data_IF_159142245970
#
_entry.id   IF_159142245970
#
_cell.length_a   1.000
_cell.length_b   1.000
_cell.length_c   1.000
_cell.angle_alpha   90.00
_cell.angle_beta   90.00
_cell.angle_gamma   90.00
#
_symmetry.space_group_name_H-M   'P 1'
#
loop_
_entity.id
_entity.type
_entity.pdbx_description
1 polymer ?
#
# COMPACT_ATOMS: atom_id res chain seq x y z
N UNK A 1 -38.96 -1.20 -4.50
CA UNK A 1 -37.90 -1.95 -4.08
C UNK A 1 -37.04 -1.83 -5.40
N UNK A 2 -35.61 -1.52 -5.45
CA UNK A 2 -34.79 -1.76 -6.78
C UNK A 2 -34.11 -2.65 -6.36
N UNK A 3 -34.28 -4.08 -7.16
CA UNK A 3 -33.65 -5.37 -6.77
C UNK A 3 -31.92 -5.23 -7.01
N UNK A 4 -31.19 -5.32 -6.17
CA UNK A 4 -29.86 -5.27 -6.74
C UNK A 4 -29.32 -6.07 -7.16
N UNK A 5 -28.06 -6.30 -8.21
CA UNK A 5 -28.06 -7.34 -8.66
C UNK A 5 -26.93 -8.57 -8.21
N UNK A 6 -27.09 -9.87 -8.20
CA UNK A 6 -26.55 -10.88 -7.99
C UNK A 6 -24.58 -10.90 -7.64
N UNK A 7 -24.07 -9.66 -8.59
CA UNK A 7 -22.77 -9.87 -9.02
C UNK A 7 -22.37 -8.57 -9.45
N UNK A 8 -21.23 -8.11 -8.68
CA UNK A 8 -20.57 -6.78 -9.58
C UNK A 8 -20.10 -6.77 -10.95
N UNK A 9 -20.53 -8.07 -11.45
CA UNK A 9 -19.96 -7.79 -13.02
C UNK A 9 -21.43 -7.17 -13.84
N UNK A 10 -22.57 -7.20 -13.28
CA UNK A 10 -23.50 -6.17 -13.76
C UNK A 10 -23.00 -4.62 -13.68
N UNK A 11 -21.75 -4.50 -12.58
CA UNK A 11 -21.71 -3.01 -13.00
C UNK A 11 -20.54 -2.91 -13.58
N UNK A 12 -19.95 -3.80 -14.20
CA UNK A 12 -18.58 -3.90 -14.56
C UNK A 12 -18.04 -2.73 -15.96
N UNK A 13 -19.26 -2.46 -16.58
CA UNK A 13 -20.01 -1.21 -17.65
C UNK A 13 -20.50 -0.37 -17.13
N UNK A 14 -21.22 -0.55 -16.26
CA UNK A 14 -22.26 0.47 -15.55
C UNK A 14 -21.84 1.75 -15.57
N UNK A 15 -22.53 3.01 -15.86
CA UNK A 15 -22.09 4.69 -15.82
C UNK A 15 -22.67 4.86 -14.45
N UNK A 16 -22.62 6.20 -14.43
CA UNK A 16 -23.27 6.81 -13.46
C UNK A 16 -24.96 6.81 -13.14
N UNK A 17 -25.69 6.66 -14.29
CA UNK A 17 -26.82 6.86 -14.60
C UNK A 17 -27.36 4.97 -14.30
N UNK A 18 -26.74 4.65 -14.73
CA UNK A 18 -27.05 3.15 -13.85
C UNK A 18 -27.47 2.71 -12.68
N UNK A 19 -25.99 3.59 -11.81
CA UNK A 19 -26.17 3.70 -10.42
C UNK A 19 -26.90 4.33 -9.89
N UNK A 20 -27.69 5.47 -10.40
CA UNK A 20 -27.90 6.59 -9.39
C UNK A 20 -29.23 5.78 -8.99
N UNK A 21 -30.19 5.37 -9.70
CA UNK A 21 -31.32 4.54 -8.78
C UNK A 21 -31.27 3.94 -7.99
N UNK A 22 -30.79 3.06 -7.88
CA UNK A 22 -30.03 2.21 -6.34
C UNK A 22 -30.04 3.05 -5.15
N UNK A 23 -28.97 4.43 -5.57
CA UNK A 23 -28.77 5.66 -4.47
C UNK A 23 -30.13 6.56 -4.12
N UNK A 24 -30.47 6.75 -4.87
CA UNK A 24 -32.18 7.43 -4.62
C UNK A 24 -32.62 6.55 -4.28
N UNK A 25 -33.34 5.27 -4.22
CA UNK A 25 -33.95 4.10 -3.70
C UNK A 25 -33.85 4.38 -2.22
N UNK A 26 -32.32 4.13 -1.98
CA UNK A 26 -32.11 4.06 -1.02
C UNK A 26 -32.14 5.28 0.30
N UNK A 27 -31.97 6.70 -0.47
CA UNK A 27 -32.36 8.14 -0.50
C UNK A 27 -33.96 8.03 0.09
N UNK A 28 -35.04 7.84 -0.86
CA UNK A 28 -36.19 8.00 -0.70
C UNK A 28 -36.88 6.94 0.59
N UNK A 29 -36.26 5.96 0.12
CA UNK A 29 -37.23 4.72 1.12
C UNK A 29 -37.62 5.59 3.05
N UNK A 30 -38.39 5.17 3.19
CA UNK A 30 -38.70 5.70 4.83
C UNK A 30 -37.99 4.57 5.52
N UNK A 31 -37.54 5.79 6.77
CA UNK A 31 -36.42 4.85 7.51
C UNK A 31 -36.50 4.95 8.55
N UNK A 32 -36.72 3.79 9.32
CA UNK A 32 -36.90 3.84 11.49
C UNK A 32 -36.10 2.77 11.76
N UNK A 33 -36.40 2.42 13.28
CA UNK A 33 -36.03 1.67 13.87
C UNK A 33 -36.07 -0.10 13.41
N UNK A 34 -37.43 -0.39 12.73
CA UNK A 34 -38.19 -1.76 12.22
C UNK A 34 -37.36 -1.45 11.23
N UNK A 35 -36.82 -0.77 10.02
CA UNK A 35 -36.25 -0.95 8.54
C UNK A 35 -34.49 -0.56 8.64
N UNK A 36 -34.53 -0.15 9.82
CA UNK A 36 -32.94 0.01 9.64
C UNK A 36 -31.89 -1.13 9.18
N UNK A 37 -31.96 -2.30 9.69
CA UNK A 37 -30.98 -3.37 9.27
C UNK A 37 -31.17 -3.69 7.70
N UNK A 38 -32.29 -4.00 7.38
CA UNK A 38 -32.43 -4.04 6.11
C UNK A 38 -31.76 -3.13 5.28
N UNK A 39 -32.08 -1.98 5.71
CA UNK A 39 -31.60 -0.83 4.59
C UNK A 39 -30.20 -0.71 4.86
N UNK A 40 -29.55 -0.65 5.92
CA UNK A 40 -28.22 -0.78 6.07
C UNK A 40 -27.74 -2.20 5.06
N UNK A 41 -28.13 -3.42 5.34
CA UNK A 41 -27.89 -4.61 4.53
C UNK A 41 -27.61 -3.98 3.11
N UNK A 42 -28.50 -3.46 2.24
CA UNK A 42 -28.84 -3.05 1.06
C UNK A 42 -27.84 -2.09 0.70
N UNK A 43 -27.58 -0.83 1.58
CA UNK A 43 -26.42 -0.26 1.40
C UNK A 43 -24.98 -0.41 1.55
N UNK A 44 -24.82 -1.72 2.02
CA UNK A 44 -23.88 -2.36 2.57
C UNK A 44 -23.46 -3.24 1.00
N UNK A 45 -24.46 -3.84 0.84
CA UNK A 45 -24.41 -4.73 -0.73
C UNK A 45 -24.31 -4.06 -2.03
N UNK A 46 -25.12 -2.88 -1.87
CA UNK A 46 -24.87 -1.99 -3.52
C UNK A 46 -23.04 -1.18 -3.26
N UNK A 47 -22.52 -0.84 -1.57
CA UNK A 47 -21.46 -0.64 -1.85
C UNK A 47 -20.53 -1.67 -1.64
N UNK A 48 -20.35 -2.89 -1.93
CA UNK A 48 -19.74 -4.02 -1.89
C UNK A 48 -19.52 -4.65 -3.41
N UNK A 49 -20.71 -4.68 -4.04
CA UNK A 49 -20.68 -4.69 -5.52
C UNK A 49 -20.20 -3.45 -6.21
N UNK A 50 -20.28 -2.18 -5.79
CA UNK A 50 -19.96 -1.25 -6.58
C UNK A 50 -17.80 -1.10 -6.56
N UNK A 51 -17.68 -1.41 -4.95
CA UNK A 51 -16.14 -1.38 -4.42
C UNK A 51 -15.49 -2.70 -5.59
N UNK A 52 -16.38 -3.75 -5.92
CA UNK A 52 -15.72 -5.05 -6.75
C UNK A 52 -15.72 -4.56 -7.94
N UNK A 53 -16.31 -3.82 -8.50
CA UNK A 53 -16.12 -3.62 -9.52
C UNK A 53 -15.14 -2.97 -10.31
N UNK A 54 -15.04 -1.71 -8.73
CA UNK A 54 -14.09 -0.76 -9.10
C UNK A 54 -12.72 -1.46 -8.59
N UNK A 55 -12.50 -2.46 -7.81
CA UNK A 55 -11.46 -3.43 -7.99
C UNK A 55 -11.14 -3.78 -9.19
N UNK A 56 -11.85 -4.62 -9.96
CA UNK A 56 -11.90 -5.72 -11.09
C UNK A 56 -11.22 -4.16 -12.12
N UNK A 57 -11.86 -3.36 -12.49
CA UNK A 57 -10.94 -1.99 -13.11
C UNK A 57 -9.77 -1.87 -13.09
N UNK A 58 -9.42 -1.24 -11.44
CA UNK A 58 -7.81 -1.26 -10.95
C UNK A 58 -7.29 -2.15 -11.11
N UNK A 59 -7.30 -3.76 -10.81
CA UNK A 59 -6.43 -4.76 -11.32
C UNK A 59 -6.41 -4.68 -12.76
N UNK A 60 -7.70 -4.89 -13.66
CA UNK A 60 -7.65 -4.84 -15.15
C UNK A 60 -6.22 -4.29 -15.86
N UNK A 61 -6.55 -2.57 -15.25
CA UNK A 61 -5.51 -1.53 -15.64
C UNK A 61 -3.92 -1.73 -15.19
N UNK A 62 -3.78 -2.10 -13.89
CA UNK A 62 -2.56 -2.38 -13.26
C UNK A 62 -1.82 -3.12 -13.85
N UNK A 63 -2.39 -4.56 -14.29
CA UNK A 63 -1.68 -6.00 -15.09
C UNK A 63 -1.26 -5.20 -16.54
N UNK A 64 -2.25 -4.46 -17.68
CA UNK A 64 -1.47 -4.01 -18.39
C UNK A 64 -2.12 -2.28 -18.58
N UNK A 65 -1.04 -1.22 -18.77
CA UNK A 65 -1.28 0.23 -18.63
C UNK A 65 -1.60 0.64 -19.84
N UNK A 66 -1.15 0.06 -20.87
CA UNK A 66 -1.39 0.50 -22.49
C UNK A 66 -2.54 -0.03 -22.52
N UNK A 67 -3.47 -0.89 -22.11
CA UNK A 67 -4.89 -1.13 -22.59
C UNK A 67 -6.18 -0.19 -22.10
N UNK A 68 -6.38 0.58 -23.39
CA UNK A 68 -7.08 1.35 -23.64
C UNK A 68 -8.50 0.97 -23.00
N UNK A 69 -8.79 -0.02 -22.74
CA UNK A 69 -10.32 0.14 -22.38
C UNK A 69 -9.72 -0.94 -20.92
N UNK A 70 -9.20 -0.87 -20.05
CA UNK A 70 -8.42 -0.67 -19.15
C UNK A 70 -8.47 0.10 -18.15
N UNK A 71 -7.89 1.25 -18.94
CA UNK A 71 -7.59 2.65 -18.52
C UNK A 71 -9.18 3.51 -18.50
N UNK A 72 -10.06 3.40 -19.84
CA UNK A 72 -11.49 3.92 -20.07
C UNK A 72 -12.15 3.27 -18.73
N UNK A 73 -11.91 2.25 -18.61
CA UNK A 73 -12.74 1.47 -17.05
C UNK A 73 -12.29 2.21 -15.59
N UNK A 74 -11.26 2.17 -16.11
CA UNK A 74 -10.43 2.72 -14.27
C UNK A 74 -11.07 3.81 -14.25
N UNK A 75 -10.73 4.77 -15.31
CA UNK A 75 -11.12 6.20 -15.36
C UNK A 75 -12.25 7.12 -14.97
N UNK A 76 -13.03 5.86 -15.68
CA UNK A 76 -14.48 6.08 -15.11
C UNK A 76 -15.00 5.75 -13.63
N UNK A 77 -14.68 4.93 -12.98
CA UNK A 77 -14.96 4.35 -12.15
C UNK A 77 -13.94 5.51 -10.84
N UNK A 78 -12.85 6.06 -11.08
CA UNK A 78 -11.90 6.92 -10.25
C UNK A 78 -12.19 8.50 -10.75
N UNK A 79 -13.29 8.92 -11.70
CA UNK A 79 -13.01 10.09 -11.42
C UNK A 79 -14.56 10.57 -12.42
N UNK A 80 -15.71 9.44 -12.68
CA UNK A 80 -16.51 9.89 -12.62
C UNK A 80 -17.48 9.24 -11.45
N UNK A 81 -17.75 8.05 -11.38
CA UNK A 81 -18.69 7.30 -10.54
C UNK A 81 -18.41 7.46 -8.82
N UNK A 82 -17.27 7.21 -8.44
CA UNK A 82 -16.38 7.93 -7.08
C UNK A 82 -17.10 9.13 -6.28
N UNK A 83 -16.58 10.51 -7.03
CA UNK A 83 -17.10 11.51 -6.59
C UNK A 83 -18.51 11.67 -6.53
N UNK A 84 -19.36 11.14 -7.44
CA UNK A 84 -20.74 11.42 -7.19
C UNK A 84 -21.68 10.09 -6.46
N UNK A 85 -20.39 8.96 -5.96
CA UNK A 85 -21.12 8.08 -4.95
C UNK A 85 -20.89 8.37 -3.93
N UNK A 86 -19.31 9.38 -3.25
CA UNK A 86 -19.15 10.05 -2.51
C UNK A 86 -20.41 10.97 -1.85
N UNK A 87 -20.85 11.83 -2.87
CA UNK A 87 -21.99 12.36 -2.61
C UNK A 87 -23.35 12.17 -1.97
N UNK A 88 -23.77 10.81 -2.43
CA UNK A 88 -24.84 10.04 -2.22
C UNK A 88 -24.86 9.14 -0.96
N UNK A 89 -23.53 9.17 -0.57
CA UNK A 89 -22.94 8.29 0.65
C UNK A 89 -23.14 9.17 1.52
N UNK A 90 -23.12 10.05 1.73
CA UNK A 90 -22.52 11.38 2.57
C UNK A 90 -24.20 11.59 2.92
N UNK A 91 -25.34 11.80 1.66
CA UNK A 91 -26.66 11.96 2.41
C UNK A 91 -26.95 10.80 3.13
N UNK A 92 -26.74 9.47 2.81
CA UNK A 92 -27.52 8.11 3.18
C UNK A 92 -26.59 8.39 4.78
N UNK A 93 -25.16 8.38 5.18
CA UNK A 93 -24.79 8.74 6.08
C UNK A 93 -25.72 9.80 7.05
N UNK A 94 -25.96 10.96 6.73
CA UNK A 94 -26.66 11.40 7.25
C UNK A 94 -27.95 11.28 7.83
N UNK A 95 -28.60 10.61 7.14
CA UNK A 95 -30.05 10.14 7.61
C UNK A 95 -29.77 9.00 8.59
N UNK A 96 -29.00 8.26 8.90
CA UNK A 96 -28.33 7.13 9.48
C UNK A 96 -27.99 7.60 10.80
N UNK A 97 -26.95 8.82 10.89
CA UNK A 97 -27.13 9.50 11.82
C UNK A 97 -27.83 10.50 12.57
N UNK A 98 -28.91 10.85 12.03
CA UNK A 98 -30.42 11.65 12.15
C UNK A 98 -31.24 10.52 12.56
N UNK A 99 -30.96 9.52 12.70
CA UNK A 99 -32.10 8.42 13.19
C UNK A 99 -31.47 8.14 14.58
N UNK A 100 -30.34 8.19 14.57
CA UNK A 100 -29.90 7.85 16.29
C UNK A 100 -29.42 6.56 16.55
N UNK A 101 -29.45 6.13 15.43
CA UNK A 101 -29.39 4.01 15.50
C UNK A 101 -27.64 3.44 15.12
N UNK A 102 -27.68 2.93 16.78
CA UNK A 102 -26.40 2.43 17.00
C UNK A 102 -26.79 1.35 17.55
N UNK A 103 -25.91 0.23 17.22
CA UNK A 103 -25.94 -0.89 17.77
C UNK A 103 -24.38 -1.63 17.87
N UNK A 104 -24.07 -2.67 18.62
CA UNK A 104 -22.71 -3.69 18.61
C UNK A 104 -21.97 -3.43 17.50
N UNK A 105 -20.84 -3.32 17.41
CA UNK A 105 -19.91 -3.51 15.72
C UNK A 105 -20.73 -2.29 14.86
N UNK A 106 -21.43 -1.31 15.21
CA UNK A 106 -21.71 0.01 14.47
C UNK A 106 -20.98 1.48 14.84
N UNK A 107 -21.41 1.03 15.98
CA UNK A 107 -20.48 2.25 17.04
C UNK A 107 -19.54 3.63 16.65
N UNK A 108 -18.63 2.79 15.91
CA UNK A 108 -16.93 3.80 15.15
C UNK A 108 -17.59 3.25 13.95
N UNK A 109 -18.38 3.12 12.77
CA UNK A 109 -19.27 3.53 11.92
C UNK A 109 -19.95 4.99 12.07
N UNK A 110 -21.08 4.88 12.77
CA UNK A 110 -21.70 6.18 13.26
C UNK A 110 -21.13 6.87 13.62
N UNK A 111 -19.41 6.96 14.63
CA UNK A 111 -18.97 7.97 15.42
C UNK A 111 -18.57 8.83 14.06
N UNK A 112 -17.21 7.57 13.02
CA UNK A 112 -17.20 8.33 11.82
C UNK A 112 -18.13 9.38 11.12
N UNK A 113 -19.00 8.88 10.84
CA UNK A 113 -19.87 9.46 9.86
C UNK A 113 -20.50 10.97 11.03
N UNK A 114 -20.88 11.13 11.88
CA UNK A 114 -20.82 12.41 12.84
C UNK A 114 -19.61 13.05 12.65
N UNK A 115 -18.79 12.31 13.38
CA UNK A 115 -17.52 13.37 13.02
C UNK A 115 -17.16 14.09 11.78
N UNK A 116 -17.20 13.44 10.83
CA UNK A 116 -17.08 14.16 9.66
C UNK A 116 -18.00 15.03 9.53
N UNK A 117 -19.55 14.83 9.48
CA UNK A 117 -20.17 15.77 9.34
C UNK A 117 -19.93 17.15 10.22
N UNK A 118 -19.65 17.65 11.56
CA UNK A 118 -19.46 17.85 12.43
C UNK A 118 -17.67 18.69 11.80
N UNK A 119 -16.81 18.00 11.27
CA UNK A 119 -16.08 18.63 10.44
C UNK A 119 -15.85 19.56 9.64
N UNK A 120 -16.77 19.40 8.86
CA UNK A 120 -17.08 19.51 7.29
C UNK A 120 -17.44 21.19 7.77
N UNK A 121 -16.44 22.04 6.79
CA UNK A 121 -16.74 23.64 6.57
C UNK A 121 -16.21 24.38 5.53
N UNK A 122 -17.81 24.27 4.79
CA UNK A 122 -17.82 25.24 3.37
C UNK A 122 -16.45 25.83 2.84
N UNK A 123 -16.03 26.89 3.91
CA UNK A 123 -14.94 27.31 3.95
C UNK A 123 -13.28 26.59 3.54
N UNK A 124 -13.16 25.36 3.82
CA UNK A 124 -12.52 24.54 3.98
C UNK A 124 -12.13 23.87 2.47
N UNK A 125 -13.05 24.01 1.86
CA UNK A 125 -13.26 23.30 0.61
C UNK A 125 -12.42 23.88 -0.58
N UNK A 126 -12.45 25.15 -0.86
CA UNK A 126 -11.48 25.90 -1.99
C UNK A 126 -9.83 25.75 -1.12
N UNK A 127 -9.75 25.67 -0.12
CA UNK A 127 -8.32 25.13 1.06
C UNK A 127 -7.57 24.15 0.53
N UNK A 128 -8.43 22.84 0.74
CA UNK A 128 -8.27 21.52 0.42
C UNK A 128 -7.94 21.43 -1.04
N UNK A 129 -8.74 22.38 -1.48
CA UNK A 129 -8.60 22.07 -3.44
C UNK A 129 -6.79 22.88 -3.52
N UNK A 130 -6.20 23.92 -3.25
CA UNK A 130 -5.13 24.36 -3.05
C UNK A 130 -3.81 23.45 -2.62
N UNK A 131 -4.33 22.86 -1.14
CA UNK A 131 -3.57 21.57 -0.24
C UNK A 131 -3.52 20.39 -1.79
N UNK A 132 -4.15 19.89 -2.33
CA UNK A 132 -4.34 18.87 -3.63
C UNK A 132 -3.26 19.29 -4.57
N UNK A 133 -3.58 20.93 -5.45
CA UNK A 133 -2.38 21.15 -6.33
C UNK A 133 -1.01 21.13 -5.65
N UNK A 134 -1.25 21.91 -4.75
CA UNK A 134 0.55 21.96 -3.98
C UNK A 134 0.86 20.78 -3.87
N UNK A 135 0.27 19.23 -3.27
CA UNK A 135 0.79 17.87 -3.09
C UNK A 135 1.22 17.68 -4.44
N UNK A 136 0.34 17.58 -5.71
CA UNK A 136 1.03 17.54 -7.02
C UNK A 136 2.52 17.78 -7.61
N UNK A 137 1.85 19.26 -6.90
CA UNK A 137 3.39 20.26 -7.40
C UNK A 137 4.70 19.88 -6.43
N UNK A 138 4.43 19.37 -5.44
CA UNK A 138 5.37 18.61 -4.90
C UNK A 138 5.76 16.59 -5.34
N UNK A 139 5.03 16.16 -5.35
CA UNK A 139 5.42 15.15 -6.11
C UNK A 139 6.17 15.47 -7.82
N UNK A 140 5.35 16.24 -8.75
CA UNK A 140 6.15 16.63 -9.91
C UNK A 140 7.72 16.66 -9.34
N UNK A 141 8.12 17.73 -8.29
CA UNK A 141 9.26 18.58 -8.16
C UNK A 141 10.29 16.88 -8.05
N UNK A 142 9.98 16.29 -6.69
CA UNK A 142 10.41 14.96 -5.89
C UNK A 142 10.48 13.71 -7.55
N UNK A 143 9.47 13.60 -8.95
CA UNK A 143 9.50 12.90 -9.87
C UNK A 143 10.45 13.35 -10.97
N UNK A 144 10.44 14.48 -10.83
CA UNK A 144 11.67 15.24 -11.89
C UNK A 144 13.05 15.04 -11.89
N UNK A 145 13.20 14.48 -10.38
CA UNK A 145 14.46 14.34 -9.98
C UNK A 145 15.51 13.30 -10.69
N UNK A 146 16.33 13.36 -11.24
CA UNK A 146 17.63 12.30 -11.84
C UNK A 146 18.48 12.74 -11.12
N UNK A 147 19.83 11.77 -11.53
CA UNK A 147 21.21 11.50 -11.02
C UNK A 147 22.18 10.95 -11.94
N UNK A 148 23.15 11.39 -12.29
CA UNK A 148 23.58 10.97 -13.20
C UNK A 148 25.19 9.86 -12.22
N UNK A 149 25.10 8.51 -13.08
CA UNK A 149 25.68 7.72 -12.33
C UNK A 149 26.23 6.72 -13.40
N UNK A 150 27.72 6.67 -13.52
CA UNK A 150 28.80 6.54 -14.23
C UNK A 150 28.06 6.74 -16.00
N UNK A 151 27.54 7.60 -16.26
CA UNK A 151 27.04 7.87 -17.33
C UNK A 151 25.37 7.84 -17.99
N UNK A 152 24.96 7.15 -17.07
CA UNK A 152 23.55 6.69 -17.17
C UNK A 152 22.60 7.68 -15.96
N UNK A 153 21.26 8.43 -16.63
CA UNK A 153 20.53 9.16 -16.20
C UNK A 153 19.63 7.79 -15.24
N UNK A 154 19.64 8.59 -13.73
CA UNK A 154 18.70 7.19 -12.85
C UNK A 154 17.92 8.29 -11.83
N UNK A 155 17.19 7.62 -11.47
CA UNK A 155 15.98 7.94 -10.06
C UNK A 155 17.23 7.65 -9.03
N UNK A 156 16.47 8.85 -8.12
CA UNK A 156 17.36 8.06 -6.46
C UNK A 156 17.15 7.38 -6.25
N UNK A 157 15.59 6.61 -6.17
CA UNK A 157 15.42 5.72 -5.44
C UNK A 157 16.37 4.27 -6.52
N UNK A 158 16.68 4.24 -7.34
CA UNK A 158 17.16 3.25 -7.92
C UNK A 158 18.86 3.43 -7.54
N UNK A 159 19.03 4.73 -7.00
CA UNK A 159 20.31 4.33 -6.44
C UNK A 159 20.62 3.24 -5.18
N UNK A 160 19.20 2.86 -4.54
CA UNK A 160 19.06 2.37 -3.15
C UNK A 160 20.49 0.78 -3.06
N UNK A 161 20.46 0.36 -4.22
CA UNK A 161 21.56 -0.86 -4.51
C UNK A 161 22.82 -0.70 -4.33
N UNK A 162 23.05 0.16 -4.46
CA UNK A 162 24.38 1.00 -4.71
C UNK A 162 24.78 1.41 -2.90
N UNK A 163 24.10 1.61 -2.15
CA UNK A 163 24.10 1.72 -0.71
C UNK A 163 24.19 0.42 -0.11
N UNK A 164 24.28 -0.64 -0.88
CA UNK A 164 24.25 -1.95 -0.12
C UNK A 164 25.56 -2.73 -0.35
N UNK A 165 26.65 -1.67 -1.13
CA UNK A 165 27.94 -1.97 -1.92
C UNK A 165 29.26 -2.34 -0.85
N UNK A 166 29.49 -3.36 -1.33
CA UNK A 166 30.60 -3.61 -0.47
C UNK A 166 31.67 -2.27 0.20
N UNK A 167 32.31 -1.57 -1.09
CA UNK A 167 32.78 -0.89 -1.22
C UNK A 167 32.20 0.19 -0.70
N UNK A 168 32.85 0.79 0.40
CA UNK A 168 32.52 2.20 1.26
C UNK A 168 32.54 3.42 0.18
N UNK A 169 33.45 3.13 -0.22
CA UNK A 169 33.20 4.70 -1.50
C UNK A 169 32.34 4.41 -2.89
N UNK A 170 31.87 3.21 -3.31
CA UNK A 170 30.82 3.32 -3.44
C UNK A 170 29.23 3.62 -3.34
N UNK A 171 29.10 3.06 -1.56
CA UNK A 171 28.28 3.62 -0.86
C UNK A 171 27.94 4.96 -0.65
N UNK A 172 29.05 5.82 -0.07
CA UNK A 172 29.24 6.88 -0.15
C UNK A 172 28.93 8.06 -0.93
N UNK A 173 29.68 7.50 -1.89
CA UNK A 173 29.17 8.24 -3.82
C UNK A 173 27.84 8.37 -4.08
N UNK A 174 27.09 7.24 -4.07
CA UNK A 174 25.33 6.48 -4.06
C UNK A 174 24.49 7.63 -3.18
N UNK A 175 25.48 7.11 -2.24
CA UNK A 175 24.28 8.33 -0.99
C UNK A 175 24.61 9.87 -1.21
N UNK A 176 25.94 10.44 -1.82
CA UNK A 176 25.37 11.69 -1.85
C UNK A 176 24.98 12.23 -3.09
N UNK A 177 25.40 11.21 -4.37
CA UNK A 177 24.73 11.70 -5.69
C UNK A 177 23.12 11.34 -5.43
N UNK A 178 22.43 10.35 -4.68
CA UNK A 178 21.33 10.41 -4.42
C UNK A 178 20.33 11.78 -3.70
N UNK A 179 21.25 12.07 -2.76
CA UNK A 179 20.72 13.34 -1.99
C UNK A 179 20.74 14.68 -2.59
N UNK A 180 22.07 15.16 -4.07
CA UNK A 180 22.67 15.68 -4.05
C UNK A 180 21.27 16.85 -4.89
N UNK A 181 20.19 16.09 -5.82
CA UNK A 181 19.05 16.57 -6.26
C UNK A 181 18.02 17.30 -5.43
N UNK A 182 18.18 16.15 -3.97
CA UNK A 182 16.87 17.07 -3.36
C UNK A 182 17.97 18.66 -2.59
N UNK A 183 19.42 18.69 -2.12
CA UNK A 183 19.94 19.56 -1.73
C UNK A 183 19.44 20.91 -2.69
N UNK A 184 19.73 20.62 -4.20
CA UNK A 184 19.44 21.54 -5.55
C UNK A 184 17.77 21.91 -5.24
N UNK A 185 16.84 21.31 -5.22
CA UNK A 185 15.89 21.38 -5.19
C UNK A 185 15.50 21.62 -3.77
N UNK A 186 15.74 22.27 -2.49
CA UNK A 186 15.45 22.15 -0.73
C UNK A 186 14.71 23.93 -1.21
N UNK A 187 15.05 24.88 -1.91
CA UNK A 187 14.74 25.81 -1.73
C UNK A 187 12.56 25.67 -2.43
N UNK A 188 12.73 25.19 -3.42
CA UNK A 188 11.35 25.12 -4.29
C UNK A 188 10.74 23.80 -2.97
N UNK A 189 11.40 22.79 -2.40
CA UNK A 189 10.32 21.90 -1.74
C UNK A 189 9.92 22.81 -0.25
N UNK A 190 11.02 23.55 0.17
CA UNK A 190 10.53 24.84 1.46
C UNK A 190 9.58 25.41 1.20
N UNK A 191 9.63 26.04 0.06
CA UNK A 191 8.26 27.11 0.00
C UNK A 191 7.08 26.52 -0.49
N UNK A 192 6.78 24.87 -0.64
CA UNK A 192 6.05 23.89 -1.04
C UNK A 192 5.62 24.24 0.39
N UNK A 193 6.09 23.43 0.90
CA UNK A 193 5.41 23.10 2.19
C UNK A 193 5.22 24.21 3.47
N UNK A 194 5.95 25.46 3.26
CA UNK A 194 5.68 26.75 3.77
C UNK A 194 3.84 27.03 3.51
N UNK A 195 3.86 26.85 2.28
CA UNK A 195 2.45 27.25 1.71
C UNK A 195 1.30 26.37 2.10
N UNK A 196 1.69 24.86 2.46
CA UNK A 196 0.57 23.71 2.43
C UNK A 196 1.17 23.65 4.25
N UNK A 197 1.97 24.16 4.78
CA UNK A 197 2.03 24.50 6.41
C UNK A 197 0.57 25.87 7.02
N UNK A 198 0.66 26.64 5.87
CA UNK A 198 -0.23 27.59 6.64
C UNK A 198 -2.01 27.57 6.13
N UNK A 199 -1.77 27.03 4.39
CA UNK A 199 -3.21 26.32 4.61
C UNK A 199 -3.60 25.43 5.43
N UNK A 200 -3.17 24.53 5.79
CA UNK A 200 -3.68 23.69 6.93
C UNK A 200 -3.51 24.25 8.42
N UNK A 201 -2.84 25.38 8.55
CA UNK A 201 -3.24 26.03 9.89
C UNK A 201 -4.52 27.13 9.77
N UNK A 202 -4.97 27.15 8.44
CA UNK A 202 -6.29 27.70 8.01
C UNK A 202 -7.32 27.49 7.99
N UNK A 203 -7.12 25.99 7.51
CA UNK A 203 -8.22 24.65 7.95
C UNK A 203 -8.52 24.35 9.18
N UNK A 204 -7.49 24.18 10.07
CA UNK A 204 -7.79 23.95 11.36
C UNK A 204 -8.54 25.23 12.17
N UNK A 205 -8.30 26.62 11.89
CA UNK A 205 -9.05 27.27 11.78
C UNK A 205 -10.08 27.25 11.76
N UNK A 206 -10.32 26.90 10.84
CA UNK A 206 -12.10 27.34 10.24
C UNK A 206 -12.79 26.28 10.38
N UNK A 207 -12.28 25.02 10.77
CA UNK A 207 -12.99 24.08 11.92
C UNK A 207 -13.54 24.11 13.55
N UNK A 208 -12.79 25.29 13.76
CA UNK A 208 -12.59 25.42 14.70
C UNK A 208 -11.64 24.91 16.20
N UNK A 209 -10.40 24.35 15.65
CA UNK A 209 -9.34 24.05 15.94
C UNK A 209 -8.38 24.96 16.06
N UNK A 210 -7.11 24.88 17.23
CA UNK A 210 -6.02 25.68 17.55
C UNK A 210 -5.23 25.74 17.03
N UNK A 211 -4.77 24.27 16.19
CA UNK A 211 -3.83 23.74 15.07
C UNK A 211 -4.15 22.59 14.46
N UNK A 212 -3.50 22.57 13.33
CA UNK A 212 -3.66 21.10 12.41
C UNK A 212 -3.58 19.96 13.40
N UNK A 213 -2.83 19.99 14.03
CA UNK A 213 -2.70 18.46 14.95
C UNK A 213 -4.14 17.86 15.52
N UNK A 214 -4.57 18.75 16.17
CA UNK A 214 -5.61 18.22 16.92
C UNK A 214 -6.81 18.00 15.83
N UNK A 215 -6.89 18.78 14.72
CA UNK A 215 -8.01 19.06 13.77
C UNK A 215 -8.00 17.65 12.87
N UNK A 216 -6.23 17.25 12.39
CA UNK A 216 -6.12 16.41 11.86
C UNK A 216 -6.19 14.54 13.02
N UNK A 217 -6.36 14.69 14.33
CA UNK A 217 -6.54 13.73 14.54
C UNK A 217 -7.86 13.19 14.77
N UNK A 218 -8.71 14.14 15.09
CA UNK A 218 -10.41 13.83 14.49
C UNK A 218 -10.89 13.45 12.93
N UNK A 219 -9.87 14.15 12.41
CA UNK A 219 -10.24 13.79 10.49
C UNK A 219 -10.10 12.48 10.37
N UNK A 220 -9.18 12.11 10.57
CA UNK A 220 -8.34 10.90 10.67
C UNK A 220 -9.19 9.48 11.57
N UNK A 221 -10.19 10.45 12.50
CA UNK A 221 -11.01 9.07 13.25
C UNK A 221 -10.35 8.46 14.30
N UNK A 222 -9.40 9.55 14.79
CA UNK A 222 -8.57 8.87 16.13
C UNK A 222 -9.39 9.05 17.45
N UNK A 223 -10.23 8.01 17.24
CA UNK A 223 -10.98 7.85 18.57
C UNK A 223 -9.98 7.80 20.34
N UNK A 224 -9.78 6.41 19.85
CA UNK A 224 -9.49 5.55 20.81
C UNK A 224 -7.73 6.11 21.46
N UNK A 225 -7.24 6.99 20.94
CA UNK A 225 -6.01 7.12 21.80
C UNK A 225 -6.11 9.33 21.48
N UNK A 226 -5.26 9.62 21.86
CA UNK A 226 -4.86 10.89 21.89
C UNK A 226 -3.23 11.25 21.55
N UNK A 227 -3.09 12.88 21.20
CA UNK A 227 -2.04 13.40 21.25
C UNK A 227 -0.65 13.06 22.09
N UNK A 228 -1.27 13.41 23.33
CA UNK A 228 -0.56 12.89 24.37
C UNK A 228 -0.28 11.04 24.97
N UNK A 229 -1.10 10.47 24.41
CA UNK A 229 -0.58 9.04 24.12
C UNK A 229 0.61 8.82 23.10
N UNK A 230 0.44 9.55 22.19
CA UNK A 230 1.64 9.17 20.99
C UNK A 230 3.14 9.95 21.68
N UNK A 231 3.19 11.27 22.63
CA UNK A 231 4.08 11.32 23.20
C UNK A 231 4.59 10.41 24.15
N UNK A 232 3.76 9.88 24.98
CA UNK A 232 3.88 9.11 25.71
C UNK A 232 4.76 7.74 25.22
N UNK A 233 4.11 7.19 24.04
CA UNK A 233 4.81 6.77 23.35
C UNK A 233 5.92 6.52 22.47
N UNK A 234 6.36 7.74 21.89
CA UNK A 234 7.42 8.08 21.70
C UNK A 234 8.50 8.18 23.00
N UNK A 235 8.09 8.36 23.79
CA UNK A 235 9.20 8.32 25.05
C UNK A 235 9.66 7.11 25.31
N UNK A 236 8.30 5.87 25.40
CA UNK A 236 8.44 4.32 25.35
C UNK A 236 9.47 4.07 24.79
N UNK A 237 9.41 4.11 23.22
CA UNK A 237 10.29 3.69 22.09
C UNK A 237 11.45 4.17 22.26
N UNK A 238 11.49 5.25 22.57
CA UNK A 238 13.19 6.19 23.36
C UNK A 238 13.98 5.28 24.31
N UNK A 239 13.10 4.97 25.25
CA UNK A 239 13.99 3.99 26.23
C UNK A 239 13.80 2.11 26.29
N UNK A 240 13.04 2.18 25.50
CA UNK A 240 13.18 0.37 25.08
C UNK A 240 13.88 0.48 23.66
N UNK A 241 13.45 0.84 22.93
CA UNK A 241 14.09 0.63 21.24
C UNK A 241 15.59 1.06 21.21
N UNK A 242 15.87 2.40 21.48
CA UNK A 242 17.07 3.13 21.12
C UNK A 242 18.34 1.83 21.82
N UNK A 243 18.71 1.62 23.18
CA UNK A 243 19.42 0.99 23.39
C UNK A 243 19.55 -0.13 22.61
N UNK A 244 18.68 -1.22 22.02
CA UNK A 244 18.93 -2.05 20.85
C UNK A 244 19.67 -1.59 19.87
N UNK A 245 18.84 0.01 19.15
CA UNK A 245 19.32 0.53 17.92
C UNK A 245 20.55 0.43 18.46
N UNK A 246 21.15 1.12 19.19
CA UNK A 246 22.39 1.43 19.81
C UNK A 246 23.43 0.31 19.46
N UNK A 247 22.85 -0.69 20.41
CA UNK A 247 23.60 -1.95 20.04
C UNK A 247 24.14 -2.65 18.72
N UNK A 248 22.56 -2.23 17.88
CA UNK A 248 22.98 -2.84 16.34
C UNK A 248 23.91 -2.16 15.57
N UNK A 249 23.78 -0.80 15.62
CA UNK A 249 25.07 0.19 15.19
C UNK A 249 25.86 0.00 16.01
N UNK A 250 26.64 -0.68 16.84
CA UNK A 250 27.50 -0.80 17.71
C UNK A 250 28.30 -2.13 17.06
N UNK A 251 27.48 -2.75 16.57
CA UNK A 251 27.75 -4.47 15.82
C UNK A 251 28.01 -3.99 14.39
N UNK A 252 27.24 -3.41 13.78
CA UNK A 252 27.78 -2.72 12.72
C UNK A 252 28.87 -2.08 11.90
N UNK A 253 29.28 -0.87 13.35
CA UNK A 253 30.39 -0.33 13.54
C UNK A 253 31.66 -1.38 13.28
N UNK A 254 31.48 -2.33 14.54
CA UNK A 254 32.80 -3.36 14.62
C UNK A 254 32.91 -4.05 13.05
N UNK A 255 31.83 -4.68 12.93
CA UNK A 255 31.55 -5.18 11.60
C UNK A 255 32.55 -4.73 10.37
N UNK A 256 32.06 -3.39 10.49
CA UNK A 256 32.76 -2.81 9.25
C UNK A 256 34.01 -2.33 8.88
N UNK A 257 34.72 -2.42 10.28
CA UNK A 257 35.86 -1.64 10.82
C UNK A 257 35.69 -0.50 10.74
N UNK A 258 35.20 0.78 10.84
CA UNK A 258 35.02 1.76 10.66
C UNK A 258 35.08 2.48 11.93
N UNK A 259 35.36 3.60 12.71
CA UNK A 259 35.78 4.41 13.28
C UNK A 259 34.10 4.99 13.61
N UNK A 260 33.45 5.91 12.87
CA UNK A 260 32.09 6.13 13.11
C UNK A 260 31.14 5.66 12.35
N UNK A 261 29.88 5.25 12.06
CA UNK A 261 29.18 4.80 11.11
C UNK A 261 28.60 6.76 10.38
N UNK A 262 28.78 6.56 9.26
CA UNK A 262 28.12 7.71 8.18
C UNK A 262 26.94 6.74 7.55
N UNK A 263 25.56 8.08 7.12
CA UNK A 263 24.57 7.69 6.66
C UNK A 263 24.52 6.64 5.57
N UNK A 264 25.96 6.58 4.67
CA UNK A 264 26.23 5.10 3.77
C UNK A 264 26.19 4.27 4.58
N UNK A 265 26.68 3.98 6.07
CA UNK A 265 26.88 2.36 6.58
C UNK A 265 25.82 2.08 6.62
N UNK A 266 24.42 2.76 7.08
CA UNK A 266 23.34 2.21 6.94
C UNK A 266 22.38 1.08 6.50
N UNK A 267 22.82 0.55 5.37
CA UNK A 267 22.14 0.04 4.46
C UNK A 267 22.96 -2.11 4.59
N UNK A 268 24.02 -1.75 4.47
CA UNK A 268 25.05 -2.78 4.45
C UNK A 268 24.42 -3.62 6.06
N UNK A 269 24.11 -4.80 5.65
CA UNK A 269 23.87 -5.79 6.69
C UNK A 269 25.45 -6.18 6.62
N UNK A 270 25.71 -6.80 8.13
CA UNK A 270 26.44 -7.62 8.39
C UNK A 270 26.58 -9.49 7.65
N UNK A 271 27.32 -9.62 6.42
CA UNK A 271 27.06 -10.73 6.05
C UNK A 271 27.37 -11.72 6.91
N UNK A 272 26.61 -12.30 7.57
CA UNK A 272 26.76 -13.51 8.44
C UNK A 272 27.60 -14.48 7.39
N UNK A 273 29.05 -14.27 7.83
CA UNK A 273 30.04 -15.22 7.05
C UNK A 273 29.63 -16.55 6.94
N UNK A 274 29.05 -17.00 6.13
CA UNK A 274 28.28 -18.49 6.14
C UNK A 274 26.52 -18.47 5.63
N UNK A 275 25.91 -17.90 5.89
CA UNK A 275 24.41 -17.56 4.97
C UNK A 275 24.15 -17.78 3.45
N UNK A 276 25.03 -17.17 3.07
CA UNK A 276 25.69 -17.16 1.21
C UNK A 276 25.55 -19.13 1.12
N UNK A 277 26.40 -19.35 1.46
CA UNK A 277 26.90 -20.64 1.02
C UNK A 277 25.60 -21.57 1.04
N UNK A 278 24.80 -21.49 3.10
CA UNK A 278 23.71 -22.74 2.72
C UNK A 278 22.68 -22.76 2.01
N UNK A 279 22.30 -21.02 1.40
CA UNK A 279 21.42 -20.78 0.87
C UNK A 279 21.34 -21.07 -1.05
N UNK A 280 22.42 -21.40 -0.82
CA UNK A 280 22.37 -21.88 -2.41
C UNK A 280 21.82 -22.96 -2.51
N UNK A 281 21.78 -23.88 -1.38
CA UNK A 281 22.08 -25.72 -1.46
C UNK A 281 20.48 -25.33 -1.28
N UNK A 282 19.80 -24.90 -0.49
CA UNK A 282 18.62 -25.39 0.15
C UNK A 282 17.52 -24.39 -0.69
N UNK A 283 17.75 -23.44 -1.98
CA UNK A 283 17.07 -22.50 -2.38
C UNK A 283 15.80 -23.14 -3.16
N UNK A 284 15.79 -24.16 -4.12
CA UNK A 284 15.44 -25.30 -4.44
C UNK A 284 14.45 -26.32 -3.57
N UNK A 285 15.00 -26.46 -2.45
CA UNK A 285 13.98 -27.51 -1.80
C UNK A 285 13.36 -26.90 -0.60
N UNK A 286 13.52 -25.28 -0.20
CA UNK A 286 12.14 -24.43 0.55
C UNK A 286 11.67 -23.67 -0.17
N UNK A 287 10.83 -23.70 -0.99
CA UNK A 287 10.13 -23.38 -2.30
C UNK A 287 8.94 -24.22 -1.87
N UNK A 288 8.89 -25.33 -1.75
CA UNK A 288 7.62 -26.28 -1.58
C UNK A 288 7.40 -26.56 -0.55
N UNK A 289 8.18 -25.84 0.52
CA UNK A 289 6.98 -26.05 1.79
C UNK A 289 6.35 -24.95 2.40
N UNK A 290 5.11 -24.72 2.39
CA UNK A 290 4.62 -23.29 3.17
C UNK A 290 4.63 -23.62 4.87
N UNK A 291 4.42 -22.12 5.09
CA UNK A 291 5.15 -21.95 6.70
C UNK A 291 3.55 -22.48 7.13
N UNK A 292 3.40 -22.98 7.72
CA UNK A 292 2.17 -23.91 8.46
C UNK A 292 1.61 -22.77 9.13
N UNK A 293 0.51 -22.30 8.74
CA UNK A 293 -0.50 -20.92 9.52
C UNK A 293 -0.43 -21.20 11.16
N UNK A 294 -0.32 -20.71 11.74
CA UNK A 294 -0.89 -21.19 13.12
C UNK A 294 -2.91 -20.65 13.11
N UNK A 295 -3.47 -21.51 13.27
CA UNK A 295 -4.60 -21.09 13.33
C UNK A 295 -5.12 -21.75 12.26
N UNK A 296 -6.45 -22.13 12.51
CA UNK A 296 -7.64 -22.39 11.18
C UNK A 296 -8.24 -21.73 10.15
N UNK A 297 -7.87 -20.31 10.55
CA UNK A 297 -8.66 -19.45 9.72
C UNK A 297 -7.71 -18.90 8.88
N UNK A 298 -6.32 -19.24 9.33
CA UNK A 298 -5.37 -18.81 7.94
C UNK A 298 -4.95 -20.31 7.01
N UNK A 299 -5.63 -20.88 7.77
CA UNK A 299 -5.32 -22.15 6.65
C UNK A 299 -6.45 -22.28 5.46
N UNK A 300 -7.83 -21.26 6.03
CA UNK A 300 -8.89 -21.24 4.88
C UNK A 300 -8.63 -20.04 4.11
N UNK A 301 -8.33 -19.20 4.57
CA UNK A 301 -7.81 -18.03 3.60
C UNK A 301 -6.80 -18.58 2.66
N UNK A 302 -5.51 -19.53 2.88
CA UNK A 302 -4.37 -19.06 2.09
C UNK A 302 -4.74 -20.77 1.07
N UNK A 303 -6.28 -21.49 1.16
CA UNK A 303 -6.82 -22.39 0.79
C UNK A 303 -7.83 -21.72 -0.21
N UNK A 304 -8.17 -21.33 -0.29
CA UNK A 304 -9.46 -20.13 -0.99
C UNK A 304 -8.66 -19.19 -1.82
N UNK A 305 -7.33 -18.80 -1.85
CA UNK A 305 -6.14 -18.24 -2.39
C UNK A 305 -5.40 -19.36 -3.53
N UNK A 306 -5.29 -20.39 -3.24
CA UNK A 306 -4.77 -21.48 -3.41
C UNK A 306 -6.10 -21.95 -4.57
N UNK A 307 -7.07 -22.44 -4.77
CA UNK A 307 -8.05 -22.79 -4.95
C UNK A 307 -8.08 -22.24 -6.62
N UNK A 308 -7.82 -20.39 -6.31
CA UNK A 308 -8.13 -19.91 -7.42
C UNK A 308 -7.12 -20.32 -8.65
N UNK A 309 -7.02 -21.08 -9.87
CA UNK A 309 -5.99 -21.03 -10.53
C UNK A 309 -6.03 -19.50 -11.62
N UNK A 310 -5.09 -19.54 -11.82
CA UNK A 310 -4.31 -18.51 -12.75
C UNK A 310 -4.50 -16.69 -12.31
N UNK A 311 -3.56 -16.50 -11.39
CA UNK A 311 -2.76 -14.79 -12.17
C UNK A 311 -1.55 -14.25 -10.74
N UNK A 312 -0.57 -15.10 -11.30
CA UNK A 312 0.62 -14.69 -10.69
C UNK A 312 1.65 -14.11 -11.75
N UNK A 313 1.19 -12.51 -12.48
CA UNK A 313 2.23 -12.31 -13.67
C UNK A 313 3.25 -11.43 -13.15
N UNK A 314 4.33 -11.75 -13.31
CA UNK A 314 5.77 -10.99 -13.09
C UNK A 314 6.18 -9.73 -14.71
N UNK A 315 5.49 -8.78 -14.37
CA UNK A 315 5.79 -8.45 -15.68
C UNK A 315 6.53 -6.72 -15.20
N UNK A 316 7.67 -6.19 -15.13
CA UNK A 316 7.73 -4.76 -14.81
C UNK A 316 7.66 -3.62 -15.79
N UNK A 317 7.07 -2.98 -14.81
CA UNK A 317 6.52 -1.51 -15.43
C UNK A 317 5.79 -1.11 -14.19
N UNK A 318 6.35 0.37 -13.85
CA UNK A 318 5.88 1.56 -13.16
C UNK A 318 4.98 1.71 -12.35
N UNK A 319 4.59 1.01 -10.82
CA UNK A 319 3.76 1.24 -10.11
C UNK A 319 4.62 1.54 -8.78
N UNK A 320 4.90 2.45 -7.72
CA UNK A 320 5.62 1.87 -6.29
C UNK A 320 4.60 1.29 -5.56
N UNK A 321 4.99 0.40 -4.71
CA UNK A 321 4.21 -0.13 -3.29
C UNK A 321 3.24 -1.49 -3.56
N UNK A 322 3.46 -2.43 -2.04
CA UNK A 322 2.32 -3.28 -2.35
C UNK A 322 0.90 -2.31 -1.86
N UNK A 323 0.33 -2.86 -2.66
CA UNK A 323 -1.32 -2.32 -2.06
C UNK A 323 -2.24 -3.58 -1.92
N UNK A 324 -3.27 -4.00 -0.98
CA UNK A 324 -3.82 -5.01 -0.70
C UNK A 324 -5.22 -4.32 -1.35
N UNK A 325 -5.70 -5.16 -2.39
CA UNK A 325 -7.13 -4.57 -2.53
C UNK A 325 -7.98 -6.27 -1.95
N UNK A 326 -9.14 -5.45 -1.59
CA UNK A 326 -10.44 -6.85 -1.30
C UNK A 326 -11.48 -6.59 -2.09
N UNK A 327 -11.66 -7.98 -2.52
CA UNK A 327 -12.99 -8.10 -3.30
C UNK A 327 -14.10 -8.59 -2.68
N UNK A 328 -15.11 -7.58 -2.34
CA UNK A 328 -15.83 -8.14 -0.70
C UNK A 328 -16.91 -8.94 -1.11
N UNK A 329 -17.36 -8.95 -2.42
CA UNK A 329 -18.91 -9.82 -2.69
C UNK A 329 -18.56 -11.25 -3.11
N UNK A 330 -17.28 -11.53 -3.29
CA UNK A 330 -16.54 -13.03 -3.69
C UNK A 330 -16.15 -13.41 -2.41
N UNK A 331 -15.82 -13.28 -1.31
CA UNK A 331 -14.76 -12.77 -0.25
C UNK A 331 -13.69 -13.41 -0.68
N UNK A 332 -12.62 -12.54 -1.54
CA UNK A 332 -11.50 -13.30 -1.95
C UNK A 332 -10.53 -11.99 -1.90
N UNK A 333 -9.73 -12.27 -0.62
CA UNK A 333 -8.23 -11.18 -0.81
C UNK A 333 -7.58 -11.51 -2.19
N UNK A 334 -6.84 -10.21 -2.82
CA UNK A 334 -5.92 -10.39 -3.55
C UNK A 334 -4.75 -9.49 -2.89
N UNK A 335 -3.54 -10.01 -3.36
CA UNK A 335 -2.12 -9.48 -3.06
C UNK A 335 -1.54 -9.35 -4.41
N UNK A 336 -1.79 -7.72 -4.93
CA UNK A 336 -0.64 -7.35 -6.20
C UNK A 336 0.13 -7.29 -5.55
N UNK A 337 1.43 -7.83 -6.02
CA UNK A 337 2.79 -7.93 -5.71
C UNK A 337 3.47 -7.60 -6.90
N UNK A 338 3.63 -6.12 -6.98
CA UNK A 338 4.45 -5.56 -7.70
C UNK A 338 6.39 -5.71 -6.36
N UNK A 339 7.11 -5.83 -7.45
CA UNK A 339 8.42 -6.58 -6.96
C UNK A 339 9.33 -5.95 -7.98
N UNK A 340 10.10 -4.51 -7.38
CA UNK A 340 11.01 -3.93 -8.05
C UNK A 340 12.01 -5.10 -7.93
N UNK A 341 12.20 -5.86 -8.76
CA UNK A 341 13.81 -6.71 -8.61
C UNK A 341 14.71 -5.92 -9.27
N UNK A 342 15.71 -4.98 -8.54
CA UNK A 342 16.89 -4.64 -9.08
C UNK A 342 17.45 -6.02 -9.12
N UNK A 343 18.53 -5.71 -9.64
CA UNK A 343 19.31 -7.09 -10.38
C UNK A 343 20.58 -7.03 -9.41
N UNK A 344 20.06 -7.57 -8.20
CA UNK A 344 21.07 -8.28 -7.01
C UNK A 344 21.37 -9.42 -7.66
N UNK A 345 22.59 -9.90 -8.18
CA UNK A 345 23.06 -11.53 -8.84
C UNK A 345 23.27 -10.77 -10.31
N UNK A 346 24.04 -10.35 -10.96
CA UNK A 346 24.50 -10.99 -12.29
C UNK A 346 24.97 -11.75 -12.29
N UNK A 347 24.63 -13.57 -12.59
CA UNK A 347 25.30 -14.47 -13.34
C UNK A 347 25.83 -13.86 -14.57
N UNK A 348 27.52 -14.30 -14.53
CA UNK A 348 28.50 -14.44 -15.82
C UNK A 348 28.03 -15.61 -16.35
N UNK A 349 27.38 -15.28 -17.73
CA UNK A 349 27.61 -16.79 -18.35
C UNK A 349 28.34 -17.22 -18.82
N UNK A 350 29.49 -18.30 -17.89
CA UNK A 350 30.64 -18.78 -19.11
C UNK A 350 30.00 -19.75 -20.18
N UNK A 351 30.41 -19.08 -21.14
CA UNK A 351 30.45 -20.33 -22.27
C UNK A 351 31.50 -21.26 -22.67
N UNK A 352 31.27 -22.74 -22.70
CA UNK A 352 32.01 -23.44 -22.94
C UNK A 352 31.22 -24.84 -24.31
N UNK A 353 30.51 -24.53 -25.18
CA UNK A 353 30.59 -25.73 -26.45
C UNK A 353 31.31 -26.81 -25.70
N UNK A 354 30.86 -28.02 -25.88
CA UNK A 354 30.89 -29.18 -26.74
C UNK A 354 29.37 -30.65 -26.30
N UNK A 355 28.77 -30.51 -27.24
CA UNK A 355 28.30 -32.07 -27.72
C UNK A 355 28.43 -32.74 -26.68
N UNK A 356 27.14 -34.00 -27.26
CA UNK A 356 26.70 -35.40 -26.92
C UNK A 356 25.62 -36.17 -27.12
N UNK A 357 25.19 -36.37 -27.84
CA UNK A 357 23.43 -37.39 -27.60
C UNK A 357 23.63 -38.30 -26.75
N UNK A 358 22.19 -38.46 -26.31
CA UNK A 358 21.90 -39.58 -25.25
C UNK A 358 20.50 -39.47 -25.38
N UNK A 359 19.88 -40.89 -25.06
CA UNK A 359 18.36 -41.15 -24.77
C UNK A 359 17.53 -41.04 -23.52
N UNK A 360 16.49 -41.24 -23.47
CA UNK A 360 15.35 -41.68 -22.55
C UNK A 360 15.55 -43.19 -22.15
N UNK A 361 14.80 -43.11 -21.44
CA UNK A 361 14.09 -44.34 -20.50
C UNK A 361 14.53 -44.87 -19.00
N UNK A 362 13.66 -45.19 -18.06
CA UNK A 362 13.88 -47.12 -17.49
C UNK A 362 14.21 -46.62 -15.78
N UNK A 363 13.40 -46.70 -15.27
CA UNK A 363 13.24 -47.32 -13.65
C UNK A 363 14.37 -48.12 -12.78
N UNK A 364 14.90 -47.65 -12.06
CA UNK A 364 15.88 -48.25 -10.62
C UNK A 364 15.67 -48.00 -9.34
N UNK A 365 15.29 -48.33 -8.60
CA UNK A 365 15.82 -48.27 -7.06
C UNK A 365 16.98 -47.99 -6.81
N UNK A 366 17.19 -47.98 -5.51
CA UNK A 366 18.41 -48.67 -5.04
C UNK A 366 18.27 -48.19 -3.25
N UNK A 367 17.75 -49.12 -2.34
CA UNK A 367 17.94 -48.72 -0.73
C UNK A 367 19.62 -48.93 -0.74
N UNK A 368 19.74 -47.99 0.39
CA UNK A 368 20.67 -48.76 1.53
C UNK A 368 20.55 -48.36 3.06
N UNK A 369 20.36 -49.31 3.61
CA UNK A 369 20.40 -49.30 5.66
C UNK A 369 21.57 -49.07 5.70
N UNK A 370 21.09 -47.85 7.35
CA UNK A 370 21.99 -47.82 8.12
C UNK A 370 21.78 -48.55 9.14
N UNK A 371 23.17 -49.72 9.68
CA UNK A 371 22.88 -50.48 10.42
C UNK A 371 23.45 -49.65 11.90
N UNK A 372 22.30 -50.07 12.82
CA UNK A 372 23.01 -50.03 14.32
C UNK A 372 24.80 -50.64 14.95
N UNK A 373 25.17 -49.58 15.61
CA UNK A 373 26.35 -49.80 16.53
C UNK A 373 26.10 -48.93 17.06
#
# INVERSE_FOLDING_TARGET
MTVLPGSADAFQNASWSDLLPFYEELAARPLDRGNVESWLQDWSTLESLIGEATALANFAYARNTADSKAEEAQLRFSSEIAPRAEEQRTKLQERLVKLGYVRAGLETTVQRFRNQMELFSPANVPLQTELAKLSTEWAKVIGAMTVDWDGQEMTPPRMAPFLEDNDRQVRERAFRRMYEPYIEQRDALANLFDRMYDLRQAVAKNAGHQNYRDYAHLEKNRFDYTPDDCFRFHEAVEQAVLPAVKRLQERRRSHLGVDQLRPWDQRLLPRAAGLSARLRDDGERRLARPRQPQGQGARRLLRLAAGAQAASDLHERRQRGRRCAHAPARGRAFVSRFRDCGPAFAVRAASRCRDGRGRLDGDGATRCAIHRS
#
